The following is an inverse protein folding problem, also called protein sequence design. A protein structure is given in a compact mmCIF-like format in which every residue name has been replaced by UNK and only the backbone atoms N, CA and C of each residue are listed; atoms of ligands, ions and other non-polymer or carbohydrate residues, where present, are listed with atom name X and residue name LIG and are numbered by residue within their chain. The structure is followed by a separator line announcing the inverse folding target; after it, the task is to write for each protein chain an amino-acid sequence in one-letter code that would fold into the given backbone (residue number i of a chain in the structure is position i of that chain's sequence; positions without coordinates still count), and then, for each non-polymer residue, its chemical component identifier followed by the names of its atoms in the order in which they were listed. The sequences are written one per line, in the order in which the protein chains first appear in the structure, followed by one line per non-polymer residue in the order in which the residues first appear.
data_IF_414562692328
#
_entry.id   IF_414562692328
#
_cell.length_a   1.000
_cell.length_b   1.000
_cell.length_c   1.000
_cell.angle_alpha   90.00
_cell.angle_beta   90.00
_cell.angle_gamma   90.00
#
_symmetry.space_group_name_H-M   'P 1'
#
loop_
_entity.id
_entity.type
_entity.pdbx_description
1 polymer ?
#
# COMPACT_ATOMS: atom_id res chain seq x y z
N UNK A 1 28.20 8.31 21.18
CA UNK A 1 27.65 8.26 20.13
C UNK A 1 27.22 9.57 19.39
N UNK A 2 27.50 9.71 18.37
CA UNK A 2 27.30 11.49 17.80
C UNK A 2 26.18 11.18 16.86
N UNK A 3 24.98 12.31 16.66
CA UNK A 3 23.85 12.10 15.48
C UNK A 3 24.33 13.46 15.40
N UNK A 4 24.10 13.36 14.04
CA UNK A 4 24.18 14.27 13.00
C UNK A 4 23.16 14.45 12.22
N UNK A 5 21.78 15.84 12.54
CA UNK A 5 21.07 15.93 11.53
C UNK A 5 20.95 17.21 11.22
N UNK A 6 20.09 17.54 10.43
CA UNK A 6 19.65 19.20 9.40
C UNK A 6 18.76 19.44 10.54
N UNK A 7 17.65 18.77 11.49
CA UNK A 7 17.11 19.67 12.43
C UNK A 7 16.83 19.09 13.83
N UNK A 8 18.34 19.40 14.81
CA UNK A 8 18.54 18.92 15.65
C UNK A 8 17.33 18.97 17.13
N UNK A 9 16.08 20.32 15.94
CA UNK A 9 15.23 20.91 17.08
C UNK A 9 14.17 19.78 17.06
N UNK A 10 13.98 19.07 16.16
CA UNK A 10 12.68 17.87 15.84
C UNK A 10 12.38 17.27 17.32
N UNK A 11 10.91 17.65 17.85
CA UNK A 11 10.21 17.12 18.76
C UNK A 11 10.43 15.75 19.53
N UNK A 12 10.27 14.74 18.01
CA UNK A 12 10.35 13.42 18.64
C UNK A 12 12.35 13.26 18.46
N UNK A 13 13.38 13.64 17.85
CA UNK A 13 14.62 13.78 18.19
C UNK A 13 14.51 13.91 19.78
N UNK A 14 13.82 15.46 19.91
CA UNK A 14 14.45 15.52 21.67
C UNK A 14 14.22 14.69 22.96
N UNK A 15 12.54 14.28 22.55
CA UNK A 15 11.51 13.19 23.33
C UNK A 15 12.59 11.84 23.10
N UNK A 16 13.25 11.43 22.26
CA UNK A 16 14.16 10.02 21.77
C UNK A 16 15.18 10.21 22.83
N UNK A 17 15.97 11.62 22.48
CA UNK A 17 17.57 11.76 23.50
C UNK A 17 17.14 12.15 25.27
N UNK A 18 15.74 12.93 25.62
CA UNK A 18 15.87 12.89 26.88
C UNK A 18 14.81 12.09 27.56
N UNK A 19 14.08 11.52 26.63
CA UNK A 19 12.86 10.29 27.71
C UNK A 19 13.10 9.16 27.06
N UNK A 20 13.47 8.51 26.34
CA UNK A 20 13.98 7.49 26.12
C UNK A 20 13.36 6.79 24.72
N UNK A 21 13.31 5.37 24.54
CA UNK A 21 12.45 4.51 23.65
C UNK A 21 11.22 4.62 23.69
N UNK A 22 10.54 3.98 24.88
CA UNK A 22 9.16 3.62 25.16
C UNK A 22 9.00 5.22 25.22
N UNK A 23 9.08 6.07 25.23
CA UNK A 23 8.83 7.96 25.35
C UNK A 23 8.25 8.23 23.79
N UNK A 24 9.62 7.85 23.08
CA UNK A 24 8.88 7.95 21.85
C UNK A 24 8.17 7.01 20.71
N UNK A 25 8.40 5.90 21.65
CA UNK A 25 7.19 4.80 20.67
C UNK A 25 5.89 5.21 20.91
N UNK A 26 5.23 5.51 22.16
CA UNK A 26 4.16 6.12 22.32
C UNK A 26 3.59 6.97 21.74
N UNK A 27 4.39 8.14 21.62
CA UNK A 27 4.43 9.55 20.77
C UNK A 27 4.11 8.73 19.02
N UNK A 28 4.92 8.23 18.92
CA UNK A 28 5.20 7.99 17.42
C UNK A 28 3.83 6.88 17.12
N UNK A 29 3.05 5.74 17.96
CA UNK A 29 2.30 5.48 17.84
C UNK A 29 0.63 6.22 18.11
N UNK A 30 0.70 7.47 18.57
CA UNK A 30 -0.23 7.95 18.72
C UNK A 30 -0.36 8.52 17.24
N UNK A 31 0.72 9.50 16.83
CA UNK A 31 0.86 10.51 15.75
C UNK A 31 0.14 9.28 14.43
N UNK A 32 1.22 7.91 13.77
CA UNK A 32 0.41 7.09 13.13
C UNK A 32 -1.09 6.70 13.74
N UNK A 33 -1.69 6.32 14.69
CA UNK A 33 -2.90 6.37 14.63
C UNK A 33 -3.99 7.44 14.07
N UNK A 34 -3.56 8.68 14.15
CA UNK A 34 -4.58 9.74 13.60
C UNK A 34 -4.24 10.27 12.27
N UNK A 35 -3.42 9.88 11.54
CA UNK A 35 -3.21 9.62 10.19
C UNK A 35 -3.30 8.44 9.70
N UNK A 36 -4.01 7.29 10.09
CA UNK A 36 -4.44 5.78 9.50
C UNK A 36 -3.15 5.10 9.00
N UNK A 37 -2.06 5.09 9.53
CA UNK A 37 -0.60 4.42 8.66
C UNK A 37 -0.66 3.26 10.06
N UNK A 38 0.07 2.25 9.14
CA UNK A 38 0.37 1.42 10.60
C UNK A 38 0.87 1.13 11.40
N UNK A 39 1.18 0.94 12.40
CA UNK A 39 -0.15 -0.45 12.56
C UNK A 39 -1.61 -0.32 12.48
N UNK A 40 -1.92 0.86 12.45
CA UNK A 40 -3.25 0.86 12.65
C UNK A 40 -4.40 0.88 11.34
N UNK A 41 -3.41 0.64 10.50
CA UNK A 41 -4.07 0.20 9.16
C UNK A 41 -3.39 -1.36 8.47
N UNK A 42 -4.03 -2.13 7.74
CA UNK A 42 -3.37 -2.54 6.98
C UNK A 42 -3.48 -2.76 5.70
N UNK A 43 -2.13 -2.98 4.97
CA UNK A 43 -2.10 -2.21 3.45
C UNK A 43 -1.74 -3.57 2.86
N UNK A 44 -2.69 -3.18 1.37
CA UNK A 44 -2.33 -4.80 0.33
C UNK A 44 -1.65 -3.98 -1.20
N UNK A 45 -0.64 -3.77 -1.49
CA UNK A 45 0.07 -3.35 -2.53
C UNK A 45 -0.10 -4.62 -3.97
N UNK A 46 -0.68 -4.18 -4.69
CA UNK A 46 -0.76 -5.26 -6.01
C UNK A 46 -0.24 -3.93 -7.59
N UNK A 47 1.01 -5.01 -7.72
CA UNK A 47 1.97 -4.26 -8.73
C UNK A 47 1.66 -5.11 -10.05
N UNK A 48 1.72 -4.72 -11.04
CA UNK A 48 1.79 -5.08 -12.40
C UNK A 48 2.55 -4.73 -13.39
N UNK A 49 3.19 -5.61 -13.60
CA UNK A 49 4.28 -5.44 -14.92
C UNK A 49 3.96 -5.82 -16.56
N UNK A 50 4.19 -4.78 -17.16
CA UNK A 50 4.04 -4.86 -18.94
C UNK A 50 5.32 -4.62 -19.74
N UNK A 51 5.14 -4.48 -21.03
CA UNK A 51 6.07 -4.17 -22.20
C UNK A 51 5.69 -3.13 -22.55
N UNK A 52 4.68 -2.94 -22.92
CA UNK A 52 3.89 -1.82 -23.84
C UNK A 52 3.24 -0.62 -22.68
N UNK A 53 3.33 -0.20 -21.45
CA UNK A 53 3.00 0.67 -20.40
C UNK A 53 1.47 0.98 -21.01
N UNK A 54 0.69 -0.09 -20.95
CA UNK A 54 -0.73 -0.02 -21.29
C UNK A 54 -1.38 -0.87 -20.02
N UNK A 55 -0.98 -2.11 -20.41
CA UNK A 55 -1.60 -3.08 -20.13
C UNK A 55 -1.81 -3.07 -18.51
N UNK A 56 -0.58 -3.18 -18.38
CA UNK A 56 -0.46 -3.25 -16.46
C UNK A 56 -1.83 -1.91 -15.94
N UNK A 57 -1.42 -0.55 -16.66
CA UNK A 57 -2.97 0.22 -15.86
C UNK A 57 -3.89 0.02 -16.40
N UNK A 58 -4.08 -1.06 -17.30
CA UNK A 58 -5.69 -1.31 -17.70
C UNK A 58 -6.19 -2.14 -16.63
N UNK A 59 -5.31 -3.27 -16.42
CA UNK A 59 -4.98 -4.38 -15.72
C UNK A 59 -5.46 -3.79 -14.56
N UNK A 60 -4.84 -2.90 -13.91
CA UNK A 60 -4.91 -2.47 -12.21
C UNK A 60 -6.49 -1.64 -12.66
N UNK A 61 -6.82 -0.98 -13.23
CA UNK A 61 -8.32 0.25 -13.24
C UNK A 61 -9.17 -0.79 -13.42
N UNK A 62 -9.33 -2.03 -14.25
CA UNK A 62 -10.72 -3.11 -14.12
C UNK A 62 -10.44 -3.75 -12.39
N UNK A 63 -9.44 -4.13 -12.08
CA UNK A 63 -9.32 -4.14 -10.71
C UNK A 63 -10.11 -3.83 -9.51
N UNK A 64 -9.06 -2.32 -9.78
CA UNK A 64 -9.89 -1.07 -9.44
C UNK A 64 -11.43 -1.26 -8.99
N UNK A 65 -11.94 -1.05 -10.14
CA UNK A 65 -13.52 -1.14 -10.48
C UNK A 65 -14.00 -2.08 -9.54
N UNK A 66 -13.56 -3.45 -10.35
CA UNK A 66 -13.98 -4.76 -9.15
C UNK A 66 -14.02 -4.41 -8.19
N UNK A 67 -12.93 -4.09 -7.27
CA UNK A 67 -12.98 -4.10 -5.81
C UNK A 67 -13.87 -3.01 -5.34
N UNK A 68 -13.95 -1.80 -5.66
CA UNK A 68 -14.90 -0.63 -5.80
C UNK A 68 -16.71 -1.14 -6.10
N UNK A 69 -16.89 -2.03 -6.83
CA UNK A 69 -18.35 -2.53 -6.84
C UNK A 69 -18.26 -3.68 -6.08
N UNK A 70 -17.84 -4.33 -5.28
CA UNK A 70 -17.71 -5.52 -4.42
C UNK A 70 -18.96 -5.15 -3.24
N UNK A 71 -19.56 -6.42 -2.79
CA UNK A 71 -20.38 -5.65 -1.57
C UNK A 71 -20.01 -5.84 -0.03
N UNK A 72 -18.74 -6.21 -0.15
CA UNK A 72 -17.45 -5.82 1.00
C UNK A 72 -16.98 -4.86 1.02
N UNK A 73 -17.04 -3.71 0.30
CA UNK A 73 -16.70 -2.11 0.08
C UNK A 73 -17.15 -1.42 0.80
N UNK A 74 -16.90 -1.25 2.07
CA UNK A 74 -17.20 -0.41 3.56
C UNK A 74 -16.50 0.66 3.02
N UNK A 75 -16.57 1.90 3.60
CA UNK A 75 -15.87 3.82 3.39
C UNK A 75 -14.71 3.78 3.78
N UNK A 76 -14.29 2.73 4.82
CA UNK A 76 -13.11 2.40 5.61
C UNK A 76 -11.79 2.14 4.54
N UNK A 77 -12.65 1.54 3.17
CA UNK A 77 -11.70 0.92 2.50
C UNK A 77 -11.15 2.13 1.17
N UNK A 78 -10.08 2.38 1.13
CA UNK A 78 -9.22 3.23 0.41
C UNK A 78 -8.23 2.56 -0.61
N UNK A 79 -8.72 3.03 -1.65
CA UNK A 79 -7.97 2.41 -3.20
C UNK A 79 -7.14 3.73 -3.80
N UNK A 80 -5.94 3.58 -3.80
CA UNK A 80 -4.84 4.22 -4.25
C UNK A 80 -3.98 4.19 -5.71
N UNK A 81 -4.20 4.43 -6.72
CA UNK A 81 -3.89 4.70 -7.83
C UNK A 81 -4.82 4.16 -8.89
N UNK A 82 -4.90 3.38 -10.10
CA UNK A 82 -3.17 3.08 -10.12
C UNK A 82 -2.17 3.98 -10.35
N UNK A 83 -1.21 3.91 -10.12
CA UNK A 83 -0.07 4.83 -10.63
C UNK A 83 1.25 4.16 -10.64
N UNK A 84 2.17 4.42 -11.88
CA UNK A 84 3.33 4.39 -12.04
C UNK A 84 4.12 3.76 -10.40
N UNK A 85 5.04 3.10 -10.79
CA UNK A 85 6.04 2.77 -9.02
C UNK A 85 6.99 3.57 -9.46
N UNK A 86 7.51 4.14 -8.24
CA UNK A 86 8.92 5.09 -8.18
C UNK A 86 10.01 4.79 -9.44
N UNK A 87 10.29 3.14 -9.52
CA UNK A 87 11.43 2.89 -10.52
C UNK A 87 10.78 2.59 -11.63
N UNK A 88 9.84 3.33 -12.40
CA UNK A 88 8.31 3.56 -13.73
C UNK A 88 9.10 2.27 -14.74
N UNK A 89 10.28 2.06 -14.75
CA UNK A 89 11.19 1.12 -15.59
C UNK A 89 11.76 0.55 -15.33
N UNK A 90 12.20 -0.81 -15.53
CA UNK A 90 13.32 -1.42 -15.09
C UNK A 90 13.49 -3.12 -15.74
N UNK A 91 14.51 -3.61 -16.19
CA UNK A 91 14.22 -4.43 -17.32
C UNK A 91 13.79 -4.36 -18.54
N UNK A 92 13.58 -2.85 -19.05
CA UNK A 92 12.24 -3.16 -20.14
C UNK A 92 10.65 -3.35 -19.52
N UNK A 93 10.46 -3.33 -18.90
CA UNK A 93 9.27 -3.41 -18.38
C UNK A 93 8.99 -2.41 -17.69
N UNK A 94 7.72 -1.97 -17.66
CA UNK A 94 6.92 -1.05 -16.99
C UNK A 94 6.04 -1.44 -15.60
N UNK A 95 6.37 -0.34 -14.86
CA UNK A 95 5.46 -1.10 -13.58
C UNK A 95 4.60 -0.35 -12.92
N UNK A 96 3.19 -0.54 -12.85
CA UNK A 96 2.04 -0.06 -12.04
C UNK A 96 1.63 -0.73 -10.63
N UNK A 97 1.22 -0.03 -9.89
CA UNK A 97 0.62 -0.44 -8.57
C UNK A 97 -0.52 0.34 -8.26
N UNK A 98 -1.39 -0.34 -7.67
CA UNK A 98 -2.38 -0.42 -6.77
C UNK A 98 -2.35 -0.73 -5.36
N UNK A 99 -2.86 0.35 -4.30
CA UNK A 99 -2.94 0.16 -2.91
C UNK A 99 -4.25 0.01 -2.49
N UNK A 100 -4.24 -0.69 -1.39
CA UNK A 100 -5.61 -1.02 -0.76
C UNK A 100 -5.50 -0.55 0.74
N UNK A 101 -5.91 -0.07 1.28
CA UNK A 101 -5.81 0.13 2.93
C UNK A 101 -7.17 -0.03 3.50
N UNK A 102 -7.16 -0.57 4.35
CA UNK A 102 -7.96 -0.55 5.40
C UNK A 102 -8.05 -0.87 6.73
N UNK A 103 -8.78 -0.35 8.08
CA UNK A 103 -8.27 -0.33 9.51
C UNK A 103 -8.20 -2.08 10.02
N UNK A 104 -8.99 -2.77 9.36
CA UNK A 104 -8.85 -4.18 9.59
C UNK A 104 -8.62 -5.15 8.02
N UNK A 105 -7.49 -5.50 8.87
CA UNK A 105 -6.77 -6.81 7.86
C UNK A 105 -7.77 -8.03 7.25
N UNK A 106 -8.59 -8.15 8.11
CA UNK A 106 -9.73 -9.24 8.08
C UNK A 106 -10.68 -8.80 6.61
N UNK A 107 -11.06 -7.89 6.86
CA UNK A 107 -12.05 -7.19 5.65
C UNK A 107 -10.99 -7.20 4.36
N UNK A 108 -9.72 -6.53 4.24
CA UNK A 108 -9.26 -6.96 3.01
C UNK A 108 -9.13 -8.20 2.33
N UNK A 109 -8.32 -9.38 3.52
CA UNK A 109 -8.27 -10.41 3.35
C UNK A 109 -9.84 -11.42 2.87
N UNK A 110 -10.93 -10.88 3.01
CA UNK A 110 -11.78 -11.52 2.42
C UNK A 110 -12.40 -10.64 0.79
N UNK A 111 -11.90 -9.33 1.43
CA UNK A 111 -11.99 -8.55 -0.15
C UNK A 111 -11.46 -9.20 -0.99
N UNK A 112 -10.29 -9.44 -1.02
CA UNK A 112 -9.36 -10.27 -1.99
C UNK A 112 -9.82 -11.62 -2.49
N UNK A 113 -10.40 -12.56 -1.01
CA UNK A 113 -11.04 -14.01 -1.23
C UNK A 113 -11.88 -14.00 -2.10
N UNK A 114 -12.71 -12.95 -1.88
CA UNK A 114 -14.16 -13.20 -2.61
C UNK A 114 -14.07 -12.48 -4.02
N UNK A 115 -12.95 -11.38 -3.87
CA UNK A 115 -12.76 -11.13 -5.60
C UNK A 115 -11.98 -11.99 -6.21
N UNK A 116 -10.91 -12.93 -5.93
CA UNK A 116 -10.11 -13.72 -6.47
C UNK A 116 -10.78 -14.87 -7.58
N UNK A 117 -11.84 -14.68 -7.89
CA UNK A 117 -12.51 -16.03 -9.15
C UNK A 117 -12.73 -14.77 -10.04
N UNK A 118 -13.08 -13.79 -9.81
CA UNK A 118 -13.20 -12.74 -11.10
C UNK A 118 -12.70 -12.03 -11.13
N UNK A 119 -11.08 -11.59 -10.36
CA UNK A 119 -10.05 -11.30 -11.04
C UNK A 119 -9.26 -12.35 -11.74
N UNK A 120 -9.21 -13.73 -11.28
CA UNK A 120 -8.63 -14.67 -12.24
C UNK A 120 -9.25 -14.53 -13.75
N UNK A 121 -10.47 -14.37 -13.68
CA UNK A 121 -11.78 -14.44 -14.59
C UNK A 121 -11.04 -12.83 -15.97
N UNK A 122 -10.91 -12.03 -15.33
CA UNK A 122 -10.18 -10.91 -15.98
C UNK A 122 -9.21 -10.80 -17.19
N UNK A 123 -9.47 -11.00 -18.45
CA UNK A 123 -8.91 -11.20 -19.74
C UNK A 123 -6.86 -10.63 -19.59
N UNK A 124 -7.04 -9.34 -19.05
CA UNK A 124 -6.24 -8.50 -19.32
C UNK A 124 -5.09 -9.38 -17.72
N UNK A 125 -5.75 -9.96 -16.88
CA UNK A 125 -4.97 -10.30 -15.89
C UNK A 125 -4.03 -11.73 -16.20
N UNK A 126 -4.29 -12.14 -17.93
CA UNK A 126 -3.43 -13.56 -18.53
C UNK A 126 -2.26 -12.58 -19.39
N UNK A 127 -2.23 -11.28 -19.44
CA UNK A 127 -1.54 -10.39 -20.48
C UNK A 127 -0.10 -9.65 -19.47
N UNK A 128 -0.33 -9.79 -18.37
CA UNK A 128 0.27 -8.76 -17.71
C UNK A 128 0.54 -9.68 -16.70
N UNK A 129 2.02 -9.37 -15.66
CA UNK A 129 2.95 -10.34 -15.08
C UNK A 129 2.15 -9.91 -13.62
N UNK A 130 1.34 -9.82 -13.02
CA UNK A 130 0.94 -9.22 -11.34
C UNK A 130 1.33 -10.16 -9.90
N UNK A 131 1.61 -9.35 -8.93
CA UNK A 131 1.87 -9.88 -7.73
C UNK A 131 1.25 -8.94 -6.55
N UNK A 132 0.72 -10.02 -5.24
CA UNK A 132 0.06 -9.15 -4.44
C UNK A 132 0.90 -9.13 -3.00
N UNK A 133 1.18 -8.17 -2.17
CA UNK A 133 1.98 -7.84 -1.33
C UNK A 133 0.88 -7.47 -0.17
N UNK A 134 1.11 -8.35 0.93
CA UNK A 134 0.09 -8.36 2.12
C UNK A 134 0.96 -7.80 3.39
N UNK A 135 0.99 -6.20 3.65
CA UNK A 135 1.25 -5.85 4.64
C UNK A 135 3.34 -5.30 3.95
N UNK A 136 3.37 -4.75 3.38
CA UNK A 136 4.46 -4.53 2.57
C UNK A 136 5.49 -3.82 3.34
N UNK A 137 6.56 -4.30 3.77
CA UNK A 137 7.21 -3.66 4.49
C UNK A 137 7.74 -2.45 4.53
N UNK A 138 8.10 -2.04 3.19
CA UNK A 138 9.26 -0.81 2.43
C UNK A 138 8.47 -0.37 0.84
N UNK A 139 7.90 0.82 0.97
CA UNK A 139 8.08 1.39 -0.23
C UNK A 139 8.54 2.26 -0.35
#
# INVERSE_FOLDING_TARGET
MVLQTHHPEHPLLKVLLEQGYDAFAKQTLAERKSVFLPPYTSHILIRSEDHDNQQSQLFLQQLRNLLESSPLKDESLWILGPVPALAAKRNGRFRWQLLLQHPSRRVLQQLLKSSQSLINALPQAKKVKWTLDVDPIDS
#
